data_IF_915369473188
#
_entry.id   IF_915369473188
#
_cell.length_a   1.000
_cell.length_b   1.000
_cell.length_c   1.000
_cell.angle_alpha   90.00
_cell.angle_beta   90.00
_cell.angle_gamma   90.00
#
_symmetry.space_group_name_H-M   'P 1'
#
loop_
_entity.id
_entity.type
_entity.pdbx_description
1 polymer ?
#
# COMPACT_ATOMS: atom_id res chain seq x y z
N UNK A 1 -18.04 3.04 -5.12
CA UNK A 1 -16.93 2.74 -4.52
C UNK A 1 -16.06 2.20 -5.48
N UNK A 2 -14.68 2.52 -5.72
CA UNK A 2 -13.82 1.73 -6.60
C UNK A 2 -12.27 1.55 -5.94
N UNK A 3 -11.97 0.48 -6.62
CA UNK A 3 -10.10 0.36 -6.48
C UNK A 3 -9.73 -0.55 -7.55
N UNK A 4 -8.79 0.00 -8.07
CA UNK A 4 -7.85 -0.05 -9.07
C UNK A 4 -6.61 -0.90 -9.18
N UNK A 5 -6.38 -1.82 -10.34
CA UNK A 5 -4.79 -2.48 -10.36
C UNK A 5 -4.50 -2.56 -11.43
N UNK A 6 -3.49 -2.46 -11.81
CA UNK A 6 -2.82 -2.74 -12.99
C UNK A 6 -2.82 -4.01 -13.50
N UNK A 7 -3.07 -4.61 -14.87
CA UNK A 7 -2.82 -5.89 -15.31
C UNK A 7 -2.57 -6.00 -16.35
N UNK A 8 -1.89 -7.88 -16.76
CA UNK A 8 -2.13 -7.78 -18.28
C UNK A 8 -3.72 -7.75 -19.12
N UNK A 9 -4.00 -7.76 -20.21
CA UNK A 9 -5.49 -7.94 -20.97
C UNK A 9 -5.41 -9.58 -20.68
N UNK A 10 -6.58 -9.91 -20.75
CA UNK A 10 -7.18 -11.52 -20.12
C UNK A 10 -6.77 -11.54 -18.82
N UNK A 11 -6.04 -11.25 -18.05
CA UNK A 11 -5.32 -11.79 -16.48
C UNK A 11 -5.82 -10.83 -15.41
N UNK A 12 -7.58 -11.28 -14.98
CA UNK A 12 -7.52 -10.30 -13.87
C UNK A 12 -6.80 -10.58 -12.71
N UNK A 13 -6.01 -9.63 -12.22
CA UNK A 13 -5.56 -8.89 -10.99
C UNK A 13 -5.88 -9.81 -9.83
N UNK A 14 -5.05 -10.67 -9.21
CA UNK A 14 -5.06 -11.73 -7.71
C UNK A 14 -5.85 -11.23 -6.76
N UNK A 15 -5.43 -10.15 -6.59
CA UNK A 15 -5.66 -9.15 -5.92
C UNK A 15 -7.06 -8.64 -5.71
N UNK A 16 -7.87 -8.74 -6.91
CA UNK A 16 -9.29 -7.61 -7.15
C UNK A 16 -10.05 -8.93 -6.76
N UNK A 17 -9.84 -10.45 -7.39
CA UNK A 17 -10.40 -11.48 -7.08
C UNK A 17 -10.26 -11.62 -6.13
N UNK A 18 -9.44 -11.62 -4.72
CA UNK A 18 -9.00 -11.62 -3.43
C UNK A 18 -10.32 -10.77 -3.07
N UNK A 19 -9.87 -9.88 -3.55
CA UNK A 19 -10.63 -8.43 -2.64
C UNK A 19 -12.57 -9.13 -2.43
N UNK A 20 -12.81 -9.08 -3.84
CA UNK A 20 -13.87 -9.60 -4.12
C UNK A 20 -14.54 -10.48 -3.21
N UNK A 21 -14.07 -11.94 -3.45
CA UNK A 21 -14.40 -13.22 -2.34
C UNK A 21 -14.55 -12.28 -1.06
N UNK A 22 -13.31 -11.49 -0.14
CA UNK A 22 -14.01 -10.89 1.14
C UNK A 22 -14.67 -10.36 1.12
N UNK A 23 -15.11 -9.51 0.20
CA UNK A 23 -16.50 -8.41 0.27
C UNK A 23 -17.85 -9.03 0.13
N UNK A 24 -17.62 -9.73 -0.55
CA UNK A 24 -18.62 -10.91 -1.40
C UNK A 24 -19.92 -9.80 -2.16
N UNK A 25 -19.21 -8.55 -2.60
CA UNK A 25 -19.92 -7.88 -3.60
C UNK A 25 -18.92 -6.96 -5.08
N UNK A 26 -20.04 -6.52 -5.44
CA UNK A 26 -19.38 -5.88 -6.33
C UNK A 26 -18.76 -6.26 -7.29
N UNK A 27 -18.28 -5.82 -8.79
CA UNK A 27 -17.96 -6.83 -9.65
C UNK A 27 -16.90 -5.98 -10.62
N UNK A 28 -16.01 -6.96 -11.06
CA UNK A 28 -15.01 -6.37 -11.83
C UNK A 28 -14.95 -5.97 -12.91
N UNK A 29 -14.47 -5.42 -13.91
CA UNK A 29 -14.40 -4.63 -15.32
C UNK A 29 -12.83 -4.11 -15.92
N UNK A 30 -12.59 -4.12 -17.28
CA UNK A 30 -11.57 -3.87 -17.70
C UNK A 30 -10.74 -5.20 -18.00
N UNK A 31 -9.62 -5.14 -19.02
CA UNK A 31 -9.14 -3.66 -18.71
C UNK A 31 -9.11 -2.44 -19.58
N UNK A 32 -8.92 -1.02 -18.76
CA UNK A 32 -8.88 0.17 -19.74
C UNK A 32 -7.61 0.63 -19.28
N UNK A 33 -6.91 1.07 -20.63
CA UNK A 33 -6.07 1.64 -20.52
C UNK A 33 -4.53 0.89 -19.73
N UNK A 34 -4.87 -0.28 -19.27
CA UNK A 34 -4.17 -1.46 -18.77
C UNK A 34 -4.00 -1.44 -17.08
N UNK A 35 -5.66 -0.89 -16.72
CA UNK A 35 -6.63 -1.00 -15.47
C UNK A 35 -7.22 -1.65 -14.93
N UNK A 36 -7.51 -2.75 -14.00
CA UNK A 36 -8.97 -3.01 -14.26
C UNK A 36 -9.40 -2.45 -12.70
N UNK A 37 -10.76 -2.60 -12.57
CA UNK A 37 -11.31 -2.01 -11.11
C UNK A 37 -12.67 -2.89 -11.05
N UNK A 38 -12.33 -3.30 -9.76
CA UNK A 38 -13.35 -3.79 -8.37
C UNK A 38 -14.19 -2.49 -8.39
N UNK A 39 -15.80 -2.76 -8.54
CA UNK A 39 -16.32 -1.54 -8.21
C UNK A 39 -17.99 -1.96 -7.45
N UNK A 40 -18.78 -1.16 -7.14
CA UNK A 40 -19.75 -1.29 -6.19
C UNK A 40 -20.33 0.38 -6.17
N UNK A 41 -22.12 0.47 -7.10
CA UNK A 41 -22.37 0.86 -7.37
C UNK A 41 -24.13 1.81 -6.62
N UNK A 42 -24.41 0.18 -6.06
CA UNK A 42 -25.27 0.19 -4.84
C UNK A 42 -24.85 0.63 -3.21
N UNK A 43 -25.91 1.55 -2.97
CA UNK A 43 -25.68 2.59 -2.20
C UNK A 43 -25.36 1.60 -0.43
N UNK A 44 -26.16 0.09 0.01
CA UNK A 44 -26.33 -0.80 0.79
C UNK A 44 -25.25 -1.58 0.52
N UNK A 45 -24.45 -1.63 -0.89
CA UNK A 45 -23.37 -2.42 -0.77
C UNK A 45 -22.21 -1.69 -0.55
N UNK A 46 -22.42 -0.28 -0.36
CA UNK A 46 -21.55 0.77 -0.06
C UNK A 46 -21.43 0.77 1.34
N UNK A 47 -22.15 0.69 1.91
CA UNK A 47 -22.68 0.82 3.23
C UNK A 47 -21.76 -0.59 4.59
N UNK A 48 -22.02 -1.61 3.67
CA UNK A 48 -21.62 -2.91 3.85
C UNK A 48 -19.85 -2.90 4.00
N UNK A 49 -19.15 -2.29 3.04
CA UNK A 49 -18.43 -2.80 2.39
C UNK A 49 -17.23 -1.77 2.74
N UNK A 50 -17.87 -0.38 3.31
CA UNK A 50 -17.72 0.63 3.97
C UNK A 50 -17.21 0.64 5.58
N UNK A 51 -18.41 -0.46 6.44
CA UNK A 51 -18.53 -0.41 7.22
C UNK A 51 -17.33 -2.18 8.03
N UNK A 52 -17.13 -2.89 7.22
CA UNK A 52 -15.60 -3.96 6.99
C UNK A 52 -14.79 -3.24 6.71
N UNK A 53 -14.33 -1.97 6.06
CA UNK A 53 -13.07 -1.12 5.45
C UNK A 53 -12.68 -0.06 7.18
N UNK A 54 -14.19 0.19 7.24
CA UNK A 54 -13.65 1.27 8.06
C UNK A 54 -12.54 1.65 9.38
N UNK A 55 -12.57 0.02 9.91
CA UNK A 55 -11.17 0.72 10.71
C UNK A 55 -9.92 0.50 9.92
N UNK A 56 -10.07 0.26 8.87
CA UNK A 56 -8.94 -0.01 8.38
C UNK A 56 -8.29 1.46 7.48
N UNK A 57 -9.40 2.12 6.78
CA UNK A 57 -9.26 3.53 6.17
C UNK A 57 -8.18 4.66 7.33
N UNK A 58 -7.96 5.47 6.24
CA UNK A 58 -7.21 6.18 7.30
C UNK A 58 -8.27 7.31 7.70
N UNK A 59 -7.77 8.36 8.52
CA UNK A 59 -9.34 9.58 8.69
C UNK A 59 -9.06 10.25 7.42
N UNK A 60 -8.47 10.73 6.53
CA UNK A 60 -8.92 11.02 5.57
C UNK A 60 -9.86 10.52 4.76
N UNK A 61 -9.83 9.17 4.51
CA UNK A 61 -10.79 8.31 3.55
C UNK A 61 -11.81 8.22 4.51
N UNK A 62 -12.01 8.37 5.87
CA UNK A 62 -13.10 7.91 7.42
C UNK A 62 -13.68 9.36 6.48
N UNK A 63 -13.16 10.48 6.69
CA UNK A 63 -13.87 11.76 6.67
C UNK A 63 -14.57 11.93 5.20
N UNK A 64 -13.93 11.30 4.01
CA UNK A 64 -14.47 11.60 2.87
C UNK A 64 -15.85 10.33 2.46
N UNK A 65 -15.67 8.98 3.10
CA UNK A 65 -16.82 8.23 3.77
C UNK A 65 -17.94 8.83 4.35
N UNK A 66 -17.77 9.62 5.56
CA UNK A 66 -18.39 10.43 6.15
C UNK A 66 -18.90 11.52 5.48
N UNK A 67 -18.88 12.07 4.93
CA UNK A 67 -19.14 13.17 4.31
C UNK A 67 -20.55 12.58 3.35
N UNK A 68 -19.77 11.62 2.65
CA UNK A 68 -20.71 10.77 1.51
C UNK A 68 -21.99 10.50 2.57
N UNK A 69 -21.85 9.52 3.00
CA UNK A 69 -22.89 8.89 4.00
C UNK A 69 -23.93 10.01 4.20
N UNK A 70 -23.35 10.92 5.35
CA UNK A 70 -24.33 12.20 5.81
C UNK A 70 -24.82 12.93 4.86
N UNK A 71 -24.29 12.79 3.99
CA UNK A 71 -25.11 13.47 2.46
C UNK A 71 -26.11 12.78 1.47
N UNK A 72 -25.85 11.41 1.69
CA UNK A 72 -26.60 10.08 1.36
C UNK A 72 -27.82 10.05 2.49
N UNK A 73 -27.75 10.58 3.65
CA UNK A 73 -28.61 10.41 4.76
C UNK A 73 -28.53 8.65 5.28
N UNK A 74 -27.53 8.63 4.83
CA UNK A 74 -26.93 7.11 5.53
C UNK A 74 -26.16 7.24 6.72
N UNK A 75 -25.87 5.78 7.44
CA UNK A 75 -25.37 5.28 8.26
C UNK A 75 -23.55 5.87 8.57
N UNK A 76 -22.71 6.40 9.34
CA UNK A 76 -21.75 6.37 9.43
C UNK A 76 -21.25 5.11 10.27
N UNK A 77 -20.74 4.04 10.11
CA UNK A 77 -19.67 3.03 10.63
C UNK A 77 -19.44 3.73 12.35
N UNK A 78 -19.33 3.05 13.28
CA UNK A 78 -19.11 3.55 14.71
C UNK A 78 -17.85 4.05 14.98
N UNK A 79 -17.29 4.52 16.36
CA UNK A 79 -16.36 4.19 17.03
C UNK A 79 -15.16 3.09 16.42
N UNK A 80 -14.19 3.62 16.62
CA UNK A 80 -12.62 2.70 16.56
C UNK A 80 -12.35 1.87 18.26
N UNK A 81 -12.49 0.49 17.92
CA UNK A 81 -11.35 0.14 19.13
C UNK A 81 -10.33 -0.22 19.15
N UNK A 82 -9.24 0.57 19.32
CA UNK A 82 -7.87 0.91 18.65
C UNK A 82 -6.81 -0.28 19.24
N UNK A 83 -6.95 -1.13 20.16
CA UNK A 83 -6.13 -2.46 20.12
C UNK A 83 -5.70 -3.27 18.68
N UNK A 84 -4.93 -3.18 17.96
CA UNK A 84 -4.74 -4.29 17.18
C UNK A 84 -3.16 -4.43 17.43
N UNK A 85 -2.67 -5.76 17.41
CA UNK A 85 -1.44 -6.75 17.40
C UNK A 85 -0.49 -6.26 16.30
N UNK A 86 0.16 -6.64 16.54
CA UNK A 86 1.82 -6.26 15.66
C UNK A 86 1.52 -7.04 14.44
N UNK A 87 0.98 -8.03 14.65
CA UNK A 87 0.91 -8.75 12.94
C UNK A 87 -0.53 -8.05 12.10
N UNK A 88 -1.03 -7.23 12.85
CA UNK A 88 -2.49 -7.18 12.40
C UNK A 88 -1.70 -5.34 11.35
N UNK A 89 -0.78 -4.59 11.83
CA UNK A 89 -0.15 -3.76 11.23
C UNK A 89 0.76 -4.05 10.75
N UNK A 90 1.33 -5.44 10.62
CA UNK A 90 2.33 -5.85 9.44
C UNK A 90 1.58 -5.82 8.20
N UNK A 91 0.15 -6.80 8.70
CA UNK A 91 -0.61 -7.20 7.44
C UNK A 91 -1.06 -6.02 6.88
N UNK A 92 -1.58 -4.97 7.30
CA UNK A 92 -1.78 -3.84 6.66
C UNK A 92 -0.45 -2.87 5.92
N UNK A 93 0.39 -3.21 6.70
CA UNK A 93 1.79 -1.97 6.10
C UNK A 93 2.01 -2.94 4.60
N UNK A 94 1.91 -4.62 4.25
CA UNK A 94 1.66 -4.94 3.59
C UNK A 94 1.02 -4.59 2.18
N UNK A 95 -0.38 -4.71 2.52
CA UNK A 95 -1.09 -4.20 1.96
C UNK A 95 -1.17 -2.96 1.37
N UNK A 96 -0.74 -1.76 2.33
CA UNK A 96 -0.56 -0.63 1.60
C UNK A 96 0.56 -0.43 0.70
N UNK A 97 1.76 -1.27 0.75
CA UNK A 97 3.17 -1.21 -0.25
C UNK A 97 2.64 -2.22 -1.25
N UNK A 98 1.63 -3.16 -1.42
CA UNK A 98 1.61 -3.77 -2.54
C UNK A 98 0.95 -2.54 -3.40
N UNK A 99 -0.37 -1.55 -2.99
CA UNK A 99 -0.81 -0.96 -3.62
C UNK A 99 -0.33 0.76 -4.31
N UNK A 100 0.57 0.96 -3.47
CA UNK A 100 0.93 2.53 -3.18
C UNK A 100 2.59 2.22 -3.02
N UNK A 101 3.24 0.88 -2.79
CA UNK A 101 4.91 1.21 -2.70
C UNK A 101 5.42 0.98 -3.62
N UNK A 102 7.06 1.64 -3.71
CA UNK A 102 7.43 0.61 -5.19
C UNK A 102 9.09 0.43 -3.89
N UNK A 103 9.60 -0.76 -4.60
CA UNK A 103 10.58 -1.30 -4.65
C UNK A 103 11.52 -1.50 -6.04
N UNK A 104 12.86 -0.70 -5.48
CA UNK A 104 13.75 -0.71 -7.06
C UNK A 104 15.27 -0.94 -6.39
N UNK A 105 15.88 -1.42 -7.16
CA UNK A 105 17.36 -1.88 -7.32
C UNK A 105 17.92 -1.35 -8.30
N UNK A 106 18.86 0.11 -8.16
CA UNK A 106 19.35 1.01 -9.23
C UNK A 106 21.16 0.78 -9.29
N UNK A 107 21.70 0.34 -10.14
CA UNK A 107 23.23 0.67 -10.12
C UNK A 107 23.83 2.24 -9.17
N UNK A 108 24.44 2.27 -8.21
CA UNK A 108 24.51 2.87 -7.59
C UNK A 108 26.31 3.52 -8.13
N UNK A 109 26.17 4.75 -8.74
CA UNK A 109 27.66 5.33 -9.28
C UNK A 109 28.25 5.66 -8.14
N UNK A 110 27.59 6.21 -7.10
CA UNK A 110 28.77 6.64 -5.88
C UNK A 110 29.70 5.66 -5.06
N UNK A 111 28.61 4.33 -5.29
CA UNK A 111 29.35 2.96 -4.86
C UNK A 111 30.41 2.29 -5.83
N UNK A 112 31.03 1.62 -5.31
CA UNK A 112 31.64 1.05 -6.40
C UNK A 112 31.11 0.19 -7.38
N UNK A 113 31.53 0.30 -8.62
CA UNK A 113 30.60 -0.53 -9.70
C UNK A 113 29.56 -1.76 -9.81
N UNK A 114 29.90 -2.42 -8.48
CA UNK A 114 29.28 -3.30 -8.24
C UNK A 114 28.40 -3.53 -7.39
N UNK A 115 28.07 -2.43 -6.62
CA UNK A 115 26.96 -2.32 -5.59
C UNK A 115 25.80 -1.64 -6.18
N UNK A 116 24.97 -2.33 -6.87
CA UNK A 116 23.23 -1.46 -6.42
C UNK A 116 22.90 -1.38 -5.31
N UNK A 117 22.31 0.04 -5.04
CA UNK A 117 21.38 0.15 -4.08
C UNK A 117 20.10 -0.03 -3.89
N UNK A 118 19.43 -1.00 -3.23
CA UNK A 118 18.08 -0.90 -2.81
C UNK A 118 17.20 0.09 -2.14
N UNK A 119 15.95 0.53 -3.06
CA UNK A 119 15.62 1.68 -1.95
C UNK A 119 13.79 0.78 -1.74
N UNK A 120 13.28 1.48 -1.03
CA UNK A 120 11.78 1.53 -0.94
C UNK A 120 10.68 3.15 -0.51
N UNK A 121 9.96 2.55 -1.46
CA UNK A 121 9.34 3.99 -1.26
C UNK A 121 7.75 3.81 -0.95
N UNK A 122 7.14 4.82 -0.20
CA UNK A 122 5.26 4.81 -0.66
C UNK A 122 5.14 6.37 -0.64
N UNK A 123 4.53 6.52 -1.49
CA UNK A 123 4.34 8.65 -1.84
C UNK A 123 2.40 8.84 -1.65
N UNK A 124 2.37 10.07 -0.71
CA UNK A 124 1.13 10.34 -0.38
C UNK A 124 1.32 11.98 -0.42
N UNK A 125 -0.48 12.22 -1.27
CA UNK A 125 -0.54 13.57 -1.36
C UNK A 125 -1.02 14.03 0.18
N UNK A 126 -1.03 15.15 0.22
CA UNK A 126 -1.67 16.07 1.55
C UNK A 126 -1.57 17.45 1.05
N UNK A 127 -2.49 17.88 1.42
CA UNK A 127 -2.16 19.58 1.32
C UNK A 127 -1.88 20.08 2.65
N UNK A 128 -1.80 19.63 3.80
CA UNK A 128 -1.90 20.52 5.47
C UNK A 128 -1.12 19.80 6.21
N UNK A 129 -1.27 18.08 6.25
CA UNK A 129 -0.06 17.65 7.41
C UNK A 129 0.30 16.33 6.52
N UNK A 130 1.45 15.71 7.25
CA UNK A 130 2.46 14.31 7.11
C UNK A 130 0.46 13.29 6.78
N UNK A 131 0.45 12.68 6.21
CA UNK A 131 -0.19 11.65 6.09
C UNK A 131 -0.25 10.65 7.08
N UNK A 132 -1.43 10.23 7.80
CA UNK A 132 -1.06 9.93 8.83
C UNK A 132 -0.76 7.96 8.59
N UNK A 133 -1.09 7.46 7.32
CA UNK A 133 -0.78 6.20 6.48
C UNK A 133 0.64 6.79 6.24
N UNK A 134 1.56 7.27 5.96
CA UNK A 134 2.91 7.42 5.76
C UNK A 134 3.60 6.95 7.72
N UNK A 135 3.19 7.65 8.60
CA UNK A 135 3.38 7.57 9.75
C UNK A 135 3.06 6.35 10.32
N UNK A 136 1.93 5.53 10.54
CA UNK A 136 1.43 4.64 10.60
C UNK A 136 2.32 3.49 9.93
N UNK A 137 2.39 3.57 8.64
CA UNK A 137 3.32 2.50 8.10
C UNK A 137 4.84 2.58 8.66
N UNK A 138 5.24 3.58 8.71
CA UNK A 138 6.84 4.16 9.67
C UNK A 138 6.86 3.17 10.61
N UNK A 139 5.87 3.45 11.63
CA UNK A 139 5.15 2.83 13.14
C UNK A 139 5.68 1.18 12.95
N UNK A 140 5.06 0.51 12.19
CA UNK A 140 4.38 -0.62 11.94
C UNK A 140 5.85 -1.52 11.17
N UNK A 141 6.48 -0.55 10.40
CA UNK A 141 7.37 -1.21 9.85
C UNK A 141 8.91 -1.16 10.93
N UNK A 142 9.08 0.54 11.90
CA UNK A 142 9.62 0.58 12.75
C UNK A 142 11.32 1.06 12.01
N UNK A 143 11.09 1.18 10.58
CA UNK A 143 12.73 1.81 9.53
C UNK A 143 11.77 2.70 9.03
N UNK A 144 13.04 3.48 8.29
CA UNK A 144 12.63 4.35 7.28
C UNK A 144 12.03 6.24 8.08
N UNK A 145 12.36 6.86 7.00
CA UNK A 145 12.15 8.46 7.03
C UNK A 145 10.59 8.57 6.47
N UNK A 146 9.98 9.68 7.08
CA UNK A 146 9.37 10.19 6.60
C UNK A 146 9.70 11.55 6.06
N UNK A 147 9.53 11.60 4.61
CA UNK A 147 10.17 13.35 3.73
C UNK A 147 8.91 14.27 3.35
N UNK A 148 9.22 15.39 2.92
CA UNK A 148 7.95 16.25 2.30
C UNK A 148 7.48 17.75 3.69
N UNK A 149 6.71 18.13 2.58
CA UNK A 149 6.21 18.06 1.64
C UNK A 149 7.06 18.45 0.74
N UNK A 150 7.52 17.85 -0.42
CA UNK A 150 7.84 18.50 -2.10
C UNK A 150 6.70 18.95 -2.45
N UNK A 151 7.23 20.00 -3.10
CA UNK A 151 5.94 20.89 -3.79
C UNK A 151 6.97 21.28 -5.25
N UNK A 152 6.30 20.59 -5.88
CA UNK A 152 6.74 21.04 -7.73
C UNK A 152 6.10 22.15 -8.32
N UNK A 153 6.83 22.94 -8.57
CA UNK A 153 6.46 24.28 -9.26
C UNK A 153 5.48 23.78 -10.48
N UNK A 154 4.14 23.88 -10.74
CA UNK A 154 3.24 23.54 -11.54
C UNK A 154 2.19 24.17 -12.24
N UNK A 155 1.85 24.68 -13.18
CA UNK A 155 0.44 25.63 -13.63
C UNK A 155 -0.46 25.10 -13.31
N UNK A 156 -0.46 23.26 -13.12
CA UNK A 156 -1.44 22.18 -13.06
C UNK A 156 -0.96 21.53 -11.38
N UNK A 157 -1.05 22.59 -10.30
CA UNK A 157 -1.13 22.43 -9.20
C UNK A 157 -0.98 20.76 -8.46
N UNK A 158 -0.38 19.92 -8.29
CA UNK A 158 -0.50 18.68 -7.54
C UNK A 158 -0.27 19.11 -6.52
N UNK A 159 -1.30 18.07 -5.26
CA UNK A 159 -0.97 18.28 -4.02
C UNK A 159 0.22 18.17 -3.05
N UNK A 160 0.84 18.76 -2.43
CA UNK A 160 2.36 18.41 -1.97
C UNK A 160 2.54 17.38 -1.39
N UNK A 161 3.83 16.22 -2.00
CA UNK A 161 3.86 14.93 -1.80
C UNK A 161 4.66 14.76 -0.38
N UNK A 162 3.86 14.03 0.57
CA UNK A 162 5.20 13.78 1.04
C UNK A 162 5.67 11.83 0.81
N UNK A 163 6.25 11.39 1.33
CA UNK A 163 6.57 10.10 1.55
C UNK A 163 7.35 9.08 2.21
N UNK A 164 7.29 8.12 2.70
CA UNK A 164 8.04 7.24 3.53
C UNK A 164 9.07 6.74 2.53
N UNK A 165 10.48 6.78 2.84
CA UNK A 165 11.65 6.34 2.48
C UNK A 165 12.52 5.03 3.19
N UNK A 166 12.42 4.09 2.17
CA UNK A 166 14.27 3.44 3.39
C UNK A 166 15.30 2.94 1.57
N UNK A 167 16.75 3.44 2.39
CA UNK A 167 17.45 2.86 1.43
C UNK A 167 18.58 2.34 1.99
N UNK A 168 18.78 1.23 1.38
CA UNK A 168 20.23 0.93 1.80
C UNK A 168 19.54 -0.52 1.80
N UNK A 169 20.84 -1.58 1.69
CA UNK A 169 20.80 -3.22 2.39
C UNK A 169 20.00 -3.22 3.64
N UNK A 170 20.62 -3.17 4.73
CA UNK A 170 19.66 -3.30 5.62
C UNK A 170 18.60 -2.44 6.18
N UNK A 171 18.17 -1.58 5.66
CA UNK A 171 16.76 -0.47 6.47
C UNK A 171 15.51 -1.16 5.43
N UNK A 172 16.04 -1.83 3.95
CA UNK A 172 15.44 -2.93 3.25
C UNK A 172 14.73 -3.86 3.92
N UNK A 173 16.00 -4.71 4.01
CA UNK A 173 16.00 -5.96 4.58
C UNK A 173 15.37 -6.54 5.44
N UNK A 174 14.88 -5.14 7.06
CA UNK A 174 14.49 -5.19 7.90
C UNK A 174 12.82 -4.50 8.05
N UNK A 175 12.44 -3.71 6.62
CA UNK A 175 11.05 -3.57 6.33
C UNK A 175 10.49 -4.56 5.69
N UNK A 176 10.89 -5.66 4.98
CA UNK A 176 10.87 -6.50 4.22
C UNK A 176 10.48 -7.36 4.98
N UNK A 177 11.45 -7.94 6.56
CA UNK A 177 10.96 -8.98 6.59
C UNK A 177 9.78 -8.82 7.55
N UNK A 178 9.33 -7.59 8.58
CA UNK A 178 7.85 -7.45 8.56
C UNK A 178 7.01 -7.75 7.79
N UNK A 179 6.81 -7.23 6.57
CA UNK A 179 5.73 -7.32 5.60
C UNK A 179 5.39 -8.26 4.91
N UNK A 180 7.00 -9.17 4.78
CA UNK A 180 7.26 -10.03 3.68
C UNK A 180 5.67 -11.68 3.51
N UNK A 181 5.31 -12.04 4.64
CA UNK A 181 4.27 -12.94 5.04
C UNK A 181 3.13 -12.63 4.44
N UNK A 182 2.98 -11.38 3.93
CA UNK A 182 1.40 -10.67 3.59
C UNK A 182 1.51 -10.15 2.42
N UNK A 183 2.98 -9.90 1.94
CA UNK A 183 2.93 -9.02 0.82
C UNK A 183 2.56 -9.72 -0.49
N UNK A 184 1.96 -9.25 -1.38
CA UNK A 184 1.42 -10.06 -2.72
C UNK A 184 2.43 -10.17 -4.12
N UNK A 185 2.09 -11.27 -4.71
CA UNK A 185 3.11 -12.26 -5.65
C UNK A 185 3.72 -11.17 -6.21
N UNK A 186 3.17 -10.02 -6.89
CA UNK A 186 4.49 -9.24 -7.67
C UNK A 186 5.46 -8.25 -6.93
N UNK A 187 5.44 -7.82 -6.02
CA UNK A 187 6.21 -7.49 -4.79
C UNK A 187 7.14 -8.27 -4.51
N UNK A 188 6.11 -9.23 -4.12
CA UNK A 188 7.84 -10.67 -3.45
C UNK A 188 8.37 -11.00 -5.00
N UNK A 189 8.02 -11.07 -6.31
CA UNK A 189 9.10 -11.35 -7.65
C UNK A 189 9.82 -10.09 -7.13
N UNK A 190 9.08 -9.03 -7.69
CA UNK A 190 10.21 -7.89 -7.63
C UNK A 190 11.62 -8.07 -6.16
N UNK A 191 11.21 -8.08 -4.88
CA UNK A 191 12.14 -8.28 -3.68
C UNK A 191 13.10 -9.24 -4.05
N UNK A 192 12.71 -10.31 -4.49
CA UNK A 192 13.51 -11.84 -5.03
C UNK A 192 14.59 -11.32 -6.24
N UNK A 193 13.84 -10.73 -7.02
CA UNK A 193 14.87 -10.08 -8.16
C UNK A 193 16.01 -9.63 -7.83
N UNK A 194 15.76 -8.79 -6.84
CA UNK A 194 16.72 -8.25 -5.94
C UNK A 194 17.17 -8.70 -4.79
N UNK A 195 17.01 -9.89 -4.64
CA UNK A 195 17.40 -10.43 -2.97
C UNK A 195 19.15 -10.21 -2.73
N UNK A 196 20.18 -10.24 -3.91
CA UNK A 196 21.61 -9.76 -3.90
C UNK A 196 22.06 -8.75 -3.27
N UNK A 197 20.69 -7.75 -2.89
CA UNK A 197 21.21 -6.11 -2.61
C UNK A 197 20.61 -6.31 -1.47
N UNK A 198 19.76 -7.43 -0.74
CA UNK A 198 19.40 -7.39 0.69
C UNK A 198 20.81 -8.20 1.30
N UNK A 199 19.96 -7.94 2.97
CA UNK A 199 20.93 -8.88 3.77
C UNK A 199 21.59 -10.10 3.96
N UNK A 200 22.60 -10.36 4.07
CA UNK A 200 23.24 -12.33 4.11
C UNK A 200 21.93 -12.88 4.81
N UNK A 201 21.24 -13.93 4.47
CA UNK A 201 20.30 -14.69 4.70
C UNK A 201 18.92 -14.72 4.72
N UNK A 202 18.71 -13.22 3.34
CA UNK A 202 17.27 -12.94 3.10
C UNK A 202 16.64 -13.71 2.40
N UNK A 203 17.27 -15.06 1.98
CA UNK A 203 16.60 -16.14 1.12
C UNK A 203 16.00 -17.09 1.86
N UNK A 204 16.46 -17.47 3.47
CA UNK A 204 15.79 -18.24 4.41
C UNK A 204 14.82 -17.88 5.12
N UNK A 205 14.59 -16.73 5.68
CA UNK A 205 12.82 -15.83 5.74
C UNK A 205 12.48 -16.07 5.30
N UNK A 206 12.78 -15.38 3.67
CA UNK A 206 11.69 -15.26 2.96
C UNK A 206 11.05 -16.44 2.05
N UNK A 207 12.09 -18.11 2.30
CA UNK A 207 11.51 -19.45 1.58
C UNK A 207 10.67 -20.20 3.31
N UNK A 208 10.77 -19.83 4.00
CA UNK A 208 10.31 -20.24 5.66
C UNK A 208 8.71 -19.80 5.63
N UNK A 209 7.98 -18.91 4.88
CA UNK A 209 6.85 -18.74 4.90
C UNK A 209 6.04 -19.19 3.60
N UNK A 210 6.81 -20.54 3.09
CA UNK A 210 5.56 -21.11 2.10
C UNK A 210 4.78 -22.49 2.49
N UNK A 211 4.79 -22.42 3.67
CA UNK A 211 3.70 -23.24 4.69
C UNK A 211 2.29 -23.40 4.64
#
# INVERSE_FOLDING_TARGET
MAISQGGLPGFTPAVLLRFKEIVEVGSITGPYEGLYYWKITKKDDVDVVGALLWRNLSGEKRRQFAAAAIRMRRAVPGPLNDKRGREFEAAWAAGLFDGEGAFGAYPDSRLRSSCRAVSMEIAQASATFVPETLLRFRDAVGVGTVTGPRIVPSPWSRLPQYRWQASGRHVCSAAIRVIWRWLGPVKRAEIRAATEHLDPGARDWMSDLIA
#
